data_IF_177170216800
#
_entry.id   IF_177170216800
#
_cell.length_a   1.000
_cell.length_b   1.000
_cell.length_c   1.000
_cell.angle_alpha   90.00
_cell.angle_beta   90.00
_cell.angle_gamma   90.00
#
_symmetry.space_group_name_H-M   'P 1'
#
loop_
_entity.id
_entity.type
_entity.pdbx_description
1 polymer ?
#
# COMPACT_ATOMS: atom_id res chain seq x y z
N UNK A 1 -2.63 -6.05 2.63
CA UNK A 1 -1.77 -4.98 1.42
C UNK A 1 -2.19 -3.67 1.73
N UNK A 2 -3.11 -3.45 2.81
CA UNK A 2 -3.85 -2.26 2.81
C UNK A 2 -3.07 -0.45 3.50
N UNK A 3 -2.18 -0.90 4.03
CA UNK A 3 -1.36 0.40 4.37
C UNK A 3 0.19 0.33 3.70
N UNK A 4 0.45 0.88 2.80
CA UNK A 4 1.43 1.20 1.94
C UNK A 4 2.09 2.37 2.48
N UNK A 5 3.60 1.95 2.52
CA UNK A 5 4.12 3.37 3.08
C UNK A 5 4.87 4.20 2.00
N UNK A 6 4.71 3.91 1.12
CA UNK A 6 5.40 4.93 -0.02
C UNK A 6 3.89 6.05 -0.64
N UNK A 7 2.24 5.40 -0.38
CA UNK A 7 1.27 6.07 -0.06
C UNK A 7 1.34 6.99 0.84
N UNK A 8 1.60 6.71 2.44
CA UNK A 8 1.71 8.12 3.07
C UNK A 8 2.73 8.95 2.44
N UNK A 9 4.29 9.00 1.43
CA UNK A 9 4.72 9.68 1.70
C UNK A 9 4.44 10.40 0.34
N UNK A 10 3.22 9.76 -0.71
CA UNK A 10 2.82 10.70 -2.22
C UNK A 10 1.77 11.31 -1.41
N UNK A 11 0.94 11.00 -0.63
CA UNK A 11 -0.37 11.88 0.12
C UNK A 11 0.56 13.09 0.60
N UNK A 12 1.21 13.04 1.51
CA UNK A 12 1.37 14.08 2.14
C UNK A 12 2.80 15.10 1.16
N UNK A 13 3.09 14.58 0.58
CA UNK A 13 3.95 15.37 -1.09
C UNK A 13 2.78 16.31 -2.31
N UNK A 14 1.77 15.06 -2.13
CA UNK A 14 0.79 16.21 -2.93
C UNK A 14 -0.12 17.41 -2.52
N UNK A 15 -0.52 17.01 -1.17
CA UNK A 15 -1.24 17.94 -0.16
C UNK A 15 -0.36 18.99 -0.14
N UNK A 16 1.60 19.38 -0.23
CA UNK A 16 1.84 20.47 0.15
C UNK A 16 1.52 21.61 -0.89
N UNK A 17 1.51 21.35 -2.13
CA UNK A 17 1.35 22.15 -3.07
C UNK A 17 0.43 22.45 -3.65
N UNK A 18 -1.21 22.04 -3.02
CA UNK A 18 -2.21 22.25 -4.03
C UNK A 18 -2.64 23.29 -3.57
N UNK A 19 -2.99 23.95 -2.61
CA UNK A 19 -3.51 25.21 -1.77
C UNK A 19 -2.40 26.04 -0.70
N UNK A 20 -1.74 27.09 -0.69
CA UNK A 20 -1.06 27.11 0.11
C UNK A 20 -1.74 28.45 1.06
N UNK A 21 -2.61 27.88 1.78
CA UNK A 21 -3.80 28.85 2.75
C UNK A 21 -2.70 29.11 4.36
N UNK A 22 -3.11 30.65 4.28
CA UNK A 22 -2.03 31.34 5.60
C UNK A 22 -3.21 31.73 6.81
N UNK A 23 -4.09 31.83 6.39
CA UNK A 23 -5.37 32.07 7.26
C UNK A 23 -5.33 30.31 7.83
N UNK A 24 -5.60 30.25 9.35
CA UNK A 24 -6.09 29.26 10.27
C UNK A 24 -7.25 28.74 9.95
N UNK A 25 -8.53 29.53 9.57
CA UNK A 25 -10.13 29.26 9.70
C UNK A 25 -9.87 28.59 8.05
N UNK A 26 -9.46 28.62 6.84
CA UNK A 26 -9.46 28.46 5.76
C UNK A 26 -8.42 26.73 5.85
N UNK A 27 -7.17 26.82 6.18
CA UNK A 27 -6.31 26.07 7.12
C UNK A 27 -7.20 24.53 7.17
N UNK A 28 -8.32 24.64 8.75
CA UNK A 28 -9.17 23.39 9.32
C UNK A 28 -10.04 23.50 8.14
N UNK A 29 -10.95 24.30 7.03
CA UNK A 29 -11.54 23.67 6.66
C UNK A 29 -10.95 22.84 5.17
N UNK A 30 -9.90 23.19 4.93
CA UNK A 30 -9.05 22.00 4.01
C UNK A 30 -8.76 20.93 4.27
N UNK A 31 -8.34 20.75 5.30
CA UNK A 31 -8.25 19.60 6.40
C UNK A 31 -9.29 18.87 6.15
N UNK A 32 -10.50 19.76 7.15
CA UNK A 32 -11.29 18.85 7.05
C UNK A 32 -12.01 18.27 5.44
N UNK A 33 -11.92 18.91 4.56
CA UNK A 33 -12.08 18.57 3.03
C UNK A 33 -10.99 16.97 2.68
N UNK A 34 -10.16 17.26 3.22
CA UNK A 34 -9.34 16.39 2.62
C UNK A 34 -9.36 14.89 3.43
N UNK A 35 -9.50 14.81 4.76
CA UNK A 35 -10.31 13.73 5.82
C UNK A 35 -11.45 13.40 4.89
N UNK A 36 -12.47 13.91 4.22
CA UNK A 36 -13.64 13.68 3.71
C UNK A 36 -13.04 12.97 2.50
N UNK A 37 -12.34 13.55 2.07
CA UNK A 37 -11.76 12.73 0.69
C UNK A 37 -11.35 11.26 0.96
N UNK A 38 -10.70 11.31 1.44
CA UNK A 38 -9.67 9.96 1.72
C UNK A 38 -10.51 8.73 3.08
N UNK A 39 -11.44 9.44 3.83
CA UNK A 39 -12.30 8.56 4.02
C UNK A 39 -13.04 7.67 3.27
N UNK A 40 -14.10 8.55 2.04
CA UNK A 40 -14.36 8.02 1.00
C UNK A 40 -13.63 7.33 0.52
N UNK A 41 -12.61 7.90 -0.05
CA UNK A 41 -11.56 6.91 -1.11
C UNK A 41 -11.33 5.32 -0.26
N UNK A 42 -11.25 5.29 0.87
CA UNK A 42 -10.40 4.31 1.13
C UNK A 42 -11.89 3.51 2.37
N UNK A 43 -12.79 4.07 2.41
CA UNK A 43 -14.29 3.07 2.60
C UNK A 43 -14.53 2.72 1.23
N UNK A 44 -14.50 3.41 0.03
CA UNK A 44 -14.77 2.25 -1.38
C UNK A 44 -13.96 1.49 -1.77
N UNK A 45 -12.69 1.49 -1.18
CA UNK A 45 -11.06 0.49 -1.68
C UNK A 45 -11.57 -0.87 -0.78
N UNK A 46 -12.17 -0.37 0.66
CA UNK A 46 -12.22 -1.10 1.76
C UNK A 46 -13.67 -2.45 1.26
N UNK A 47 -14.86 -1.18 0.39
CA UNK A 47 -16.15 -2.22 0.03
C UNK A 47 -15.63 -2.90 -0.93
N UNK A 48 -14.88 -2.75 -1.61
CA UNK A 48 -14.19 -3.39 -2.94
C UNK A 48 -13.13 -4.65 -2.52
N UNK A 49 -12.31 -4.37 -1.43
CA UNK A 49 -11.99 -5.27 -1.19
C UNK A 49 -12.41 -6.80 -0.57
N UNK A 50 -13.86 -6.32 0.13
CA UNK A 50 -14.49 -6.94 1.18
C UNK A 50 -15.26 -7.82 0.05
N UNK A 51 -15.93 -7.01 -1.21
CA UNK A 51 -16.88 -7.70 -2.37
C UNK A 51 -15.55 -8.53 -2.57
N UNK A 52 -14.24 -8.07 -2.91
CA UNK A 52 -13.24 -9.47 -3.78
C UNK A 52 -13.44 -10.77 -3.00
N UNK A 53 -13.26 -11.00 -1.39
CA UNK A 53 -12.69 -11.52 -0.02
C UNK A 53 -14.56 -12.72 -0.59
N UNK A 54 -15.67 -11.52 -0.51
CA UNK A 54 -16.90 -12.99 -0.37
C UNK A 54 -17.25 -13.56 -1.68
N UNK A 55 -16.64 -12.92 -2.82
CA UNK A 55 -16.53 -13.77 -4.28
C UNK A 55 -15.40 -14.41 -4.44
N UNK A 56 -14.18 -14.73 -3.56
CA UNK A 56 -13.34 -15.42 -3.45
C UNK A 56 -13.90 -16.57 -2.51
N UNK A 57 -14.31 -16.41 -1.56
CA UNK A 57 -14.65 -16.81 -0.66
C UNK A 57 -16.13 -17.70 -1.10
N UNK A 58 -17.17 -17.35 -1.84
CA UNK A 58 -18.44 -18.07 -2.02
C UNK A 58 -17.98 -19.03 -3.66
N UNK A 59 -16.95 -18.38 -4.43
CA UNK A 59 -16.42 -19.47 -5.51
C UNK A 59 -15.34 -20.69 -5.09
N UNK A 60 -14.57 -20.18 -4.22
CA UNK A 60 -13.98 -21.53 -4.31
C UNK A 60 -13.61 -22.23 -3.11
N UNK A 61 -14.52 -21.70 -1.76
CA UNK A 61 -14.44 -22.24 -0.51
C UNK A 61 -15.49 -23.70 -0.69
N UNK A 62 -16.64 -23.37 -1.64
CA UNK A 62 -17.83 -24.00 -1.44
C UNK A 62 -17.37 -25.22 -2.65
N UNK A 63 -15.81 -25.18 -3.83
CA UNK A 63 -15.79 -26.57 -4.43
C UNK A 63 -14.66 -26.97 -4.12
N UNK A 64 -14.38 -27.01 -2.72
CA UNK A 64 -13.17 -27.86 -1.63
C UNK A 64 -12.11 -27.47 -2.45
N UNK A 65 -11.68 -26.55 -3.25
CA UNK A 65 -10.06 -26.74 -3.49
C UNK A 65 -9.50 -25.43 -3.04
N UNK A 66 -8.59 -26.33 -2.04
CA UNK A 66 -7.53 -25.10 -1.10
C UNK A 66 -6.00 -25.09 -1.95
N UNK A 67 -6.31 -25.26 -2.86
CA UNK A 67 -4.87 -24.90 -3.78
C UNK A 67 -4.74 -23.99 -4.95
N UNK A 68 -5.69 -23.11 -5.16
CA UNK A 68 -5.83 -22.36 -5.95
C UNK A 68 -5.93 -20.90 -5.28
N UNK A 69 -4.45 -20.35 -5.27
CA UNK A 69 -3.94 -18.95 -4.85
C UNK A 69 -2.83 -17.75 -5.92
N UNK A 70 -3.90 -18.64 -7.29
CA UNK A 70 -2.88 -18.44 -8.62
C UNK A 70 -3.74 -17.35 -9.26
N UNK A 71 -2.92 -15.94 -9.40
CA UNK A 71 -3.88 -14.91 -9.93
C UNK A 71 -5.01 -15.07 -11.40
N UNK A 72 -4.28 -16.62 -12.14
CA UNK A 72 -4.55 -16.56 -13.22
C UNK A 72 -6.24 -17.48 -13.26
N UNK A 73 -6.17 -17.86 -12.01
CA UNK A 73 -7.74 -18.30 -11.73
C UNK A 73 -8.81 -17.70 -10.84
N UNK A 74 -8.21 -15.96 -10.45
CA UNK A 74 -8.58 -15.31 -9.99
C UNK A 74 -10.28 -14.97 -10.93
N UNK A 75 -9.87 -14.77 -12.03
CA UNK A 75 -11.06 -14.31 -13.11
C UNK A 75 -12.40 -15.35 -12.65
N UNK A 76 -12.34 -16.41 -12.29
CA UNK A 76 -13.11 -17.37 -12.29
C UNK A 76 -14.34 -17.02 -11.01
N UNK A 77 -13.99 -16.06 -10.30
CA UNK A 77 -14.33 -14.97 -9.27
C UNK A 77 -16.08 -14.32 -9.98
N UNK A 78 -15.89 -13.76 -10.88
CA UNK A 78 -16.26 -13.38 -11.38
C UNK A 78 -17.38 -13.41 -12.79
N UNK A 79 -16.95 -14.78 -13.13
CA UNK A 79 -17.54 -16.32 -14.09
C UNK A 79 -19.15 -16.03 -13.43
N UNK A 80 -19.88 -15.89 -12.08
CA UNK A 80 -21.22 -16.21 -12.14
C UNK A 80 -22.19 -14.90 -12.41
N UNK A 81 -20.83 -13.93 -12.56
CA UNK A 81 -21.78 -12.60 -12.85
C UNK A 81 -21.98 -11.74 -13.78
N UNK A 82 -20.47 -12.43 -14.93
CA UNK A 82 -20.11 -11.88 -16.11
C UNK A 82 -19.80 -12.88 -17.10
N UNK A 83 -20.31 -13.96 -16.90
CA UNK A 83 -20.22 -15.44 -17.66
C UNK A 83 -18.74 -15.39 -18.52
N UNK A 84 -18.08 -15.74 -19.76
CA UNK A 84 -17.51 -15.89 -20.53
C UNK A 84 -16.48 -14.85 -20.55
N UNK A 85 -17.32 -13.42 -20.10
CA UNK A 85 -16.68 -11.81 -20.34
C UNK A 85 -15.93 -11.61 -19.03
N UNK A 86 -15.65 -12.21 -18.11
CA UNK A 86 -15.12 -12.11 -16.61
C UNK A 86 -13.64 -12.23 -17.26
N UNK A 87 -12.79 -13.01 -17.64
CA UNK A 87 -11.24 -13.02 -18.23
C UNK A 87 -11.28 -11.29 -19.15
N UNK A 88 -11.67 -11.31 -19.26
CA UNK A 88 -11.64 -9.69 -20.55
C UNK A 88 -11.45 -8.98 -19.36
N UNK A 89 -12.45 -8.95 -18.46
CA UNK A 89 -12.37 -7.68 -17.59
C UNK A 89 -11.75 -7.76 -16.49
N UNK A 90 -11.34 -9.05 -16.15
CA UNK A 90 -10.73 -8.87 -15.02
C UNK A 90 -9.19 -8.69 -15.82
N UNK A 91 -8.62 -9.31 -16.60
CA UNK A 91 -7.50 -8.72 -17.30
C UNK A 91 -7.03 -7.42 -17.34
N UNK A 92 -7.99 -6.40 -18.06
CA UNK A 92 -8.25 -4.92 -18.54
C UNK A 92 -7.92 -4.51 -17.04
N UNK A 93 -8.50 -4.95 -16.06
CA UNK A 93 -8.57 -4.00 -14.47
C UNK A 93 -7.24 -4.51 -13.66
N UNK A 94 -6.74 -5.69 -14.22
CA UNK A 94 -5.50 -5.63 -13.68
C UNK A 94 -4.60 -5.14 -14.24
N UNK A 95 -4.55 -5.45 -15.61
CA UNK A 95 -3.54 -4.63 -16.47
C UNK A 95 -3.64 -2.75 -15.75
N UNK A 96 -4.78 -2.10 -16.07
CA UNK A 96 -4.83 -0.97 -15.35
C UNK A 96 -4.33 -0.62 -14.31
N UNK A 97 -4.77 -1.87 -13.14
CA UNK A 97 -4.62 -2.10 -11.62
C UNK A 97 -3.29 -1.62 -11.57
N UNK A 98 -2.47 -2.19 -12.71
CA UNK A 98 -1.02 -2.38 -12.35
C UNK A 98 -0.01 -1.11 -13.33
N UNK A 99 -0.69 -0.48 -14.08
CA UNK A 99 -0.09 0.59 -14.49
C UNK A 99 -0.42 1.64 -13.56
N UNK A 100 -1.35 1.93 -12.94
CA UNK A 100 -2.18 2.70 -11.75
C UNK A 100 -1.23 2.86 -10.48
N UNK A 101 -0.65 1.97 -10.20
CA UNK A 101 0.08 1.36 -9.34
C UNK A 101 1.72 1.50 -9.39
N UNK A 102 2.12 0.93 -10.88
CA UNK A 102 3.34 1.71 -11.19
C UNK A 102 3.83 3.09 -11.30
N UNK A 103 2.93 4.06 -12.16
CA UNK A 103 3.09 5.37 -11.74
C UNK A 103 2.86 5.92 -10.72
N UNK A 104 1.97 5.38 -9.59
CA UNK A 104 2.20 5.80 -8.12
C UNK A 104 3.41 5.52 -7.99
N UNK A 105 3.91 4.43 -7.81
CA UNK A 105 5.32 4.20 -6.91
C UNK A 105 6.08 5.04 -7.67
N UNK A 106 6.77 5.26 -8.70
CA UNK A 106 7.49 5.91 -9.35
C UNK A 106 7.39 7.24 -8.91
N UNK A 107 6.48 8.42 -8.98
CA UNK A 107 6.01 9.27 -8.24
C UNK A 107 6.35 8.99 -6.53
N UNK A 108 6.14 8.27 -6.00
CA UNK A 108 6.14 8.47 -4.46
C UNK A 108 7.84 7.96 -4.02
N UNK A 109 8.75 6.99 -5.12
CA UNK A 109 9.73 6.81 -5.29
C UNK A 109 10.94 8.18 -5.65
N UNK A 110 10.43 8.79 -6.18
CA UNK A 110 11.29 10.21 -6.46
C UNK A 110 10.78 11.28 -5.32
N UNK A 111 9.70 11.13 -5.23
CA UNK A 111 9.51 11.89 -2.93
C UNK A 111 10.55 12.23 -2.63
N UNK A 112 10.71 10.42 -2.17
CA UNK A 112 11.85 9.72 -0.83
C UNK A 112 12.58 9.92 -1.82
N UNK A 113 13.16 10.12 -2.97
CA UNK A 113 14.75 10.45 -3.37
C UNK A 113 15.23 12.15 -3.66
N UNK A 114 14.00 12.89 -3.63
CA UNK A 114 14.56 14.01 -3.12
C UNK A 114 14.25 14.69 -1.85
N UNK A 115 13.19 13.85 -1.36
CA UNK A 115 13.52 14.15 0.24
C UNK A 115 14.44 13.83 1.10
N UNK A 116 15.41 12.67 1.12
CA UNK A 116 16.28 11.35 1.68
C UNK A 116 17.59 11.85 1.02
N UNK A 117 17.87 12.02 -0.25
CA UNK A 117 18.76 11.74 -0.94
C UNK A 117 19.15 12.91 -1.60
N UNK A 118 18.39 14.06 -1.70
CA UNK A 118 18.65 15.67 -2.46
C UNK A 118 18.93 15.11 -4.11
N UNK A 119 18.58 13.87 -5.00
CA UNK A 119 19.24 13.59 -5.87
C UNK A 119 17.59 13.14 -6.83
N UNK A 120 17.88 13.56 -7.81
CA UNK A 120 17.30 13.14 -9.04
C UNK A 120 17.75 11.85 -9.72
N UNK A 121 17.01 11.07 -9.73
CA UNK A 121 17.45 9.53 -10.81
C UNK A 121 16.20 9.88 -11.91
N UNK A 122 16.63 9.52 -13.22
CA UNK A 122 15.71 9.73 -14.32
C UNK A 122 14.84 8.26 -14.44
N UNK A 123 13.49 8.95 -14.66
CA UNK A 123 12.57 7.96 -14.68
C UNK A 123 12.78 6.27 -15.12
N UNK A 124 13.45 6.40 -16.40
CA UNK A 124 13.79 5.44 -17.23
C UNK A 124 14.83 4.33 -16.01
N UNK A 125 16.24 5.40 -15.85
CA UNK A 125 16.89 4.05 -14.94
C UNK A 125 16.14 3.89 -14.07
N UNK A 126 15.32 4.43 -12.98
CA UNK A 126 14.18 4.20 -11.95
C UNK A 126 14.23 2.77 -12.47
N UNK A 127 13.03 2.81 -13.44
CA UNK A 127 12.43 1.46 -14.30
C UNK A 127 13.40 0.71 -14.45
N UNK A 128 14.69 0.88 -14.92
CA UNK A 128 15.90 -0.41 -15.26
C UNK A 128 15.99 -1.08 -13.99
N UNK A 129 16.07 -0.27 -13.10
CA UNK A 129 16.59 -1.13 -11.55
C UNK A 129 15.66 -1.43 -10.97
N UNK A 130 14.80 -0.98 -11.22
CA UNK A 130 13.30 -2.13 -10.60
C UNK A 130 12.82 -2.81 -11.01
N UNK A 131 13.30 -3.50 -12.59
CA UNK A 131 12.57 -4.52 -13.33
C UNK A 131 13.73 -5.41 -12.81
N UNK A 132 14.68 -5.00 -12.65
CA UNK A 132 16.35 -6.00 -12.83
C UNK A 132 16.22 -6.86 -11.96
N UNK A 133 16.06 -6.38 -10.64
CA UNK A 133 15.68 -8.13 -9.55
C UNK A 133 14.60 -8.94 -9.77
N UNK A 134 13.52 -8.37 -10.47
CA UNK A 134 12.42 -9.38 -11.09
C UNK A 134 13.00 -10.16 -12.02
N UNK A 135 13.35 -9.80 -12.86
CA UNK A 135 13.98 -10.41 -14.18
C UNK A 135 14.84 -11.55 -13.84
N UNK A 136 15.74 -10.63 -12.77
CA UNK A 136 17.07 -11.92 -12.24
C UNK A 136 16.51 -13.03 -11.31
N UNK A 137 15.25 -12.80 -10.94
CA UNK A 137 14.84 -13.87 -9.98
C UNK A 137 13.79 -14.84 -11.15
N UNK A 138 13.48 -14.44 -11.98
CA UNK A 138 12.65 -15.49 -13.17
C UNK A 138 14.12 -15.93 -14.53
N UNK A 139 15.37 -15.35 -14.82
CA UNK A 139 16.23 -15.83 -14.99
C UNK A 139 16.80 -16.91 -14.23
N UNK A 140 16.94 -16.78 -12.86
CA UNK A 140 17.47 -17.73 -12.01
C UNK A 140 16.79 -18.83 -11.70
N UNK A 141 15.22 -18.97 -11.93
CA UNK A 141 14.24 -19.74 -11.75
C UNK A 141 13.62 -19.99 -10.35
N UNK A 142 14.03 -18.59 -9.86
CA UNK A 142 13.63 -18.71 -8.44
C UNK A 142 11.62 -19.20 -8.38
N UNK A 143 11.76 -19.86 -7.12
CA UNK A 143 10.09 -19.65 -7.15
C UNK A 143 9.81 -18.27 -6.24
N UNK A 144 8.61 -17.63 -7.49
CA UNK A 144 7.87 -16.73 -7.33
C UNK A 144 7.22 -16.21 -5.87
N UNK A 145 6.67 -17.18 -5.58
CA UNK A 145 5.88 -17.43 -4.38
C UNK A 145 6.86 -17.11 -3.03
N UNK A 146 8.24 -17.99 -3.00
CA UNK A 146 9.54 -17.09 -2.10
C UNK A 146 9.95 -16.07 -2.05
N UNK A 147 10.06 -15.43 -3.49
CA UNK A 147 10.57 -14.34 -3.79
C UNK A 147 9.20 -13.07 -3.65
N UNK A 148 8.40 -13.75 -3.73
CA UNK A 148 7.33 -12.27 -3.18
C UNK A 148 6.88 -12.57 -1.35
N UNK A 149 7.58 -13.18 -0.98
CA UNK A 149 7.28 -13.42 0.27
C UNK A 149 8.66 -12.51 0.89
N UNK A 150 10.06 -12.62 0.03
CA UNK A 150 11.18 -12.06 0.53
C UNK A 150 10.85 -10.45 0.19
N UNK A 151 10.05 -10.06 -0.12
CA UNK A 151 9.99 -8.59 -1.05
C UNK A 151 8.88 -8.15 0.24
N UNK A 152 7.73 -9.05 0.26
CA UNK A 152 7.21 -8.64 2.02
C UNK A 152 7.69 -8.42 3.19
N UNK A 153 8.53 -9.42 3.41
CA UNK A 153 9.74 -8.73 4.29
C UNK A 153 10.66 -7.91 4.80
N UNK A 154 11.05 -7.10 3.50
CA UNK A 154 11.81 -5.90 2.79
C UNK A 154 10.44 -4.76 3.10
N UNK A 155 9.38 -5.22 3.09
CA UNK A 155 8.74 -4.09 3.44
C UNK A 155 7.92 -4.07 4.27
N UNK A 156 7.75 -4.93 5.35
CA UNK A 156 7.61 -5.53 6.76
C UNK A 156 8.43 -4.57 7.40
N UNK A 157 9.93 -4.66 7.13
CA UNK A 157 11.14 -3.88 7.91
C UNK A 157 11.04 -2.43 7.64
N UNK A 158 10.80 -1.89 6.70
CA UNK A 158 10.89 0.01 6.69
C UNK A 158 9.47 0.16 6.80
N UNK A 159 8.32 -0.74 6.91
CA UNK A 159 7.07 0.02 7.81
C UNK A 159 7.21 0.97 8.90
N UNK A 160 8.06 -0.03 9.83
CA UNK A 160 8.44 1.04 11.09
C UNK A 160 8.74 2.27 11.27
N UNK A 161 10.15 2.39 10.45
CA UNK A 161 10.71 3.50 9.70
C UNK A 161 9.68 4.62 9.12
N UNK A 162 9.06 4.58 8.94
CA UNK A 162 8.15 5.48 8.26
C UNK A 162 6.78 5.96 8.89
N UNK A 163 6.28 4.96 9.96
CA UNK A 163 4.88 5.08 10.99
C UNK A 163 5.34 5.90 12.54
N UNK A 164 6.85 5.66 12.83
CA UNK A 164 7.08 6.18 13.76
C UNK A 164 7.19 7.94 14.16
N UNK A 165 8.66 8.24 12.96
CA UNK A 165 8.80 9.57 12.63
C UNK A 165 7.13 10.18 11.99
N UNK A 166 6.09 9.88 11.55
CA UNK A 166 4.99 10.40 11.41
C UNK A 166 4.23 10.54 12.39
N UNK A 167 4.06 9.72 13.41
CA UNK A 167 3.70 9.88 14.63
C UNK A 167 4.36 10.89 15.58
N UNK A 168 5.53 10.94 15.51
CA UNK A 168 5.84 12.24 15.99
C UNK A 168 5.97 13.51 15.97
N UNK A 169 6.01 14.01 14.11
CA UNK A 169 5.78 15.10 13.30
C UNK A 169 4.36 15.51 13.47
N UNK A 170 3.41 14.59 13.44
CA UNK A 170 2.05 14.75 13.55
C UNK A 170 1.74 15.59 15.16
N UNK A 171 2.29 14.79 15.86
CA UNK A 171 2.19 15.10 17.49
C UNK A 171 3.04 16.01 17.76
N UNK A 172 4.16 16.83 17.05
CA UNK A 172 4.76 18.38 17.33
C UNK A 172 3.95 19.32 16.73
N UNK A 173 3.86 20.23 18.05
CA UNK A 173 3.08 21.21 17.96
C UNK A 173 3.88 22.50 17.02
N UNK A 174 5.22 22.45 17.35
CA UNK A 174 6.27 23.16 16.36
C UNK A 174 6.34 23.46 15.34
N UNK A 175 5.73 21.75 14.86
CA UNK A 175 5.91 21.26 13.20
C UNK A 175 4.04 21.39 12.56
N UNK A 176 3.13 20.72 13.03
CA UNK A 176 1.52 20.92 12.83
C UNK A 176 1.16 22.65 13.25
N UNK A 177 1.57 23.24 14.17
CA UNK A 177 1.07 24.34 14.76
C UNK A 177 -0.05 24.43 15.43
N UNK A 178 -1.47 24.21 14.79
CA UNK A 178 -2.78 24.34 15.55
C UNK A 178 -3.34 23.42 15.18
N UNK A 179 -2.81 22.53 14.27
CA UNK A 179 -3.37 20.99 13.58
C UNK A 179 -2.71 20.12 13.94
N UNK A 180 -1.86 20.30 15.17
CA UNK A 180 -1.33 18.96 15.56
C UNK A 180 -2.29 18.19 16.51
N UNK A 181 -1.76 16.59 16.28
CA UNK A 181 -2.89 15.43 16.73
C UNK A 181 -3.26 16.14 18.25
N UNK A 182 -4.56 15.49 18.56
CA UNK A 182 -5.17 15.19 20.30
C UNK A 182 -4.37 13.93 20.75
N UNK A 183 -3.83 14.45 22.19
CA UNK A 183 -3.64 12.94 22.51
C UNK A 183 -4.21 12.16 22.49
N UNK A 184 -5.65 12.00 22.28
CA UNK A 184 -6.46 10.18 21.72
C UNK A 184 -6.18 9.71 20.74
N UNK A 185 -5.85 11.08 19.53
CA UNK A 185 -5.43 10.85 18.22
C UNK A 185 -4.36 10.32 17.76
N UNK A 186 -3.08 10.73 19.13
CA UNK A 186 -2.05 10.21 18.97
C UNK A 186 -1.85 8.96 19.42
N UNK A 187 -2.85 8.61 20.68
CA UNK A 187 -3.00 7.37 21.40
C UNK A 187 -3.44 5.72 20.23
N UNK A 188 -4.56 6.53 19.38
CA UNK A 188 -5.12 5.36 18.41
C UNK A 188 -3.47 5.39 17.56
N UNK A 189 -3.63 6.33 17.20
CA UNK A 189 -2.18 6.04 16.08
C UNK A 189 -0.79 5.45 16.79
N UNK A 190 -0.69 5.25 17.63
CA UNK A 190 0.30 4.58 18.96
C UNK A 190 0.13 3.23 18.55
N UNK A 191 -1.47 2.71 19.49
CA UNK A 191 -1.63 1.74 19.27
C UNK A 191 -2.25 0.82 18.20
N UNK A 192 -2.22 1.94 16.68
CA UNK A 192 -2.10 0.81 15.70
C UNK A 192 -0.75 0.75 14.88
N UNK A 193 -0.21 1.35 15.19
CA UNK A 193 1.32 1.01 14.85
C UNK A 193 2.02 0.15 15.74
N UNK A 194 1.71 0.30 16.92
CA UNK A 194 2.34 -1.08 17.96
C UNK A 194 1.68 -2.41 17.26
N UNK A 195 0.34 -2.80 17.21
CA UNK A 195 -0.39 -3.40 16.43
C UNK A 195 0.62 -4.31 14.92
N UNK A 196 0.75 -3.26 14.13
CA UNK A 196 1.40 -3.33 12.96
C UNK A 196 2.57 -4.15 12.97
N UNK A 197 3.74 -3.17 14.04
CA UNK A 197 5.15 -3.29 14.48
C UNK A 197 4.75 -5.04 15.20
N UNK A 198 3.95 -5.08 15.97
CA UNK A 198 3.85 -6.38 16.38
C UNK A 198 3.70 -7.46 15.26
N UNK A 199 2.68 -7.26 14.58
CA UNK A 199 2.17 -7.82 13.06
C UNK A 199 3.25 -8.52 12.38
N UNK A 200 3.82 -7.77 11.79
CA UNK A 200 4.92 -8.03 11.00
C UNK A 200 6.59 -8.95 11.81
N UNK A 201 6.63 -8.27 13.15
CA UNK A 201 7.60 -9.12 13.67
C UNK A 201 7.10 -10.70 13.63
N UNK A 202 5.92 -10.93 13.96
CA UNK A 202 5.25 -12.51 13.90
C UNK A 202 5.49 -12.83 12.61
N UNK A 203 4.91 -12.37 11.82
CA UNK A 203 5.29 -12.70 10.33
C UNK A 203 6.63 -13.32 10.28
N UNK A 204 7.53 -12.12 10.38
CA UNK A 204 8.76 -12.07 9.93
C UNK A 204 9.67 -13.52 11.05
N UNK A 205 9.45 -13.70 12.44
CA UNK A 205 9.43 -14.57 13.41
C UNK A 205 8.99 -16.00 12.60
N UNK A 206 7.49 -16.40 11.90
CA UNK A 206 7.23 -17.21 11.37
C UNK A 206 7.94 -17.83 10.42
N UNK A 207 8.48 -16.52 9.73
CA UNK A 207 9.06 -16.96 8.64
C UNK A 207 10.21 -17.81 8.49
N UNK A 208 10.84 -17.15 9.53
CA UNK A 208 12.24 -17.50 9.43
C UNK A 208 12.34 -18.96 10.71
N UNK A 209 11.07 -19.30 11.79
CA UNK A 209 10.98 -20.23 12.28
C UNK A 209 10.35 -21.83 11.59
N UNK A 210 9.32 -21.05 10.76
CA UNK A 210 8.26 -22.26 9.78
C UNK A 210 9.04 -22.08 8.42
N UNK A 211 9.57 -21.60 8.21
CA UNK A 211 10.86 -21.89 6.76
C UNK A 211 12.05 -23.27 7.02
N UNK A 212 11.89 -23.71 8.25
CA UNK A 212 12.72 -25.15 8.58
C UNK A 212 12.41 -26.21 8.51
N UNK A 213 11.12 -25.85 7.80
CA UNK A 213 10.61 -28.09 7.31
C UNK A 213 10.27 -28.02 6.44
#
# INVERSE_FOLDING_TARGET
ATVMPHAIFLHSALTQGRIKVTDPVRLKKLFHYEIVDVVVAMGVASLVNGAMLIMAASTFYKVGFHNIASIEEAHKTLEPLLGKASQWVFALSLLASGLSSSAVGTSAGQIIMQGFLKRHIPVVLRRLITILPALLVIILGFDPTGTLVLSQVVLSFGLPFVIIPLILFTRDTKIMGSLANKRSTTWAASLVAAVIIVLNVYLIVQLFIGGGN
#
